data_IF_962855044656
#
_entry.id   IF_962855044656
#
_cell.length_a   1.000
_cell.length_b   1.000
_cell.length_c   1.000
_cell.angle_alpha   90.00
_cell.angle_beta   90.00
_cell.angle_gamma   90.00
#
_symmetry.space_group_name_H-M   'P 1'
#
loop_
_entity.id
_entity.type
_entity.pdbx_description
1 polymer ?
#
# COMPACT_ATOMS: atom_id res chain seq x y z
N UNK A 1 -4.74 -3.31 23.41
CA UNK A 1 -4.80 -4.27 22.47
C UNK A 1 -4.51 -4.38 21.31
N UNK A 2 -3.93 -5.16 20.36
CA UNK A 2 -3.31 -5.29 19.64
C UNK A 2 -3.75 -4.51 18.07
N UNK A 3 -3.10 -3.61 17.50
CA UNK A 3 -3.83 -3.43 15.99
C UNK A 3 -3.16 -3.88 14.64
N UNK A 4 -2.26 -4.61 14.81
CA UNK A 4 -1.63 -4.99 13.75
C UNK A 4 -1.59 -6.67 13.39
N UNK A 5 -1.86 -7.29 12.72
CA UNK A 5 -1.55 -8.69 12.20
C UNK A 5 -0.10 -8.83 11.80
N UNK A 6 0.37 -9.67 11.85
CA UNK A 6 1.87 -10.27 11.48
C UNK A 6 1.03 -11.35 9.96
N UNK A 7 1.73 -10.96 8.70
CA UNK A 7 1.31 -11.81 7.59
C UNK A 7 3.28 -12.04 7.10
N UNK A 8 3.34 -13.01 6.57
CA UNK A 8 4.29 -13.72 5.73
C UNK A 8 3.79 -13.69 4.36
N UNK A 9 4.74 -12.74 3.52
CA UNK A 9 4.64 -13.07 2.08
C UNK A 9 6.07 -13.43 1.44
N UNK A 10 5.65 -14.03 -0.06
CA UNK A 10 6.85 -14.25 -0.48
C UNK A 10 6.79 -13.03 -2.17
N UNK A 11 7.93 -12.40 -1.77
CA UNK A 11 8.17 -11.32 -3.23
C UNK A 11 9.31 -11.77 -4.09
N UNK A 12 9.06 -11.33 -5.55
CA UNK A 12 10.00 -11.37 -6.50
C UNK A 12 10.95 -10.87 -6.06
N UNK A 13 12.50 -11.43 -5.94
CA UNK A 13 13.64 -10.67 -5.94
C UNK A 13 13.67 -9.24 -6.05
N UNK A 14 13.27 -8.20 -7.08
CA UNK A 14 13.30 -6.91 -7.56
C UNK A 14 12.73 -6.69 -6.70
N UNK A 15 11.29 -6.90 -6.15
CA UNK A 15 10.26 -6.01 -5.11
C UNK A 15 11.31 -5.90 -4.18
N UNK A 16 11.37 -7.05 -3.51
CA UNK A 16 12.42 -7.06 -2.29
C UNK A 16 13.73 -6.05 -2.64
N UNK A 17 14.55 -6.08 -3.26
CA UNK A 17 15.25 -4.89 -3.30
C UNK A 17 15.06 -3.47 -3.26
N UNK A 18 13.52 -3.02 -3.71
CA UNK A 18 13.50 -2.31 -3.46
C UNK A 18 12.93 -2.04 -2.23
N UNK A 19 12.51 -2.86 -1.25
CA UNK A 19 11.92 -2.53 -0.36
C UNK A 19 13.28 -2.16 0.39
N UNK A 20 14.24 -3.02 0.48
CA UNK A 20 15.61 -2.70 1.10
C UNK A 20 16.03 -1.75 0.92
N UNK A 21 16.20 -0.76 -0.51
CA UNK A 21 17.05 0.00 -0.81
C UNK A 21 16.14 1.38 0.15
N UNK A 22 14.63 1.06 -0.01
CA UNK A 22 13.86 2.52 0.53
C UNK A 22 14.11 2.16 2.26
N UNK A 23 14.26 0.99 2.94
CA UNK A 23 15.07 1.28 4.05
C UNK A 23 16.11 1.40 4.87
N UNK A 24 17.10 1.10 3.49
CA UNK A 24 18.41 1.52 3.89
C UNK A 24 18.68 2.95 3.18
N UNK A 25 18.06 3.78 2.93
CA UNK A 25 17.92 4.93 2.50
C UNK A 25 17.54 5.66 3.42
N UNK A 26 17.17 5.08 4.37
CA UNK A 26 15.98 5.83 5.17
C UNK A 26 14.88 6.58 5.36
N UNK A 27 14.30 6.68 4.63
CA UNK A 27 12.87 6.62 3.64
C UNK A 27 11.85 6.13 4.72
N UNK A 28 12.04 4.70 5.52
CA UNK A 28 10.97 4.36 5.78
C UNK A 28 12.01 3.14 6.94
N UNK A 29 11.18 3.25 8.41
CA UNK A 29 12.28 2.73 9.90
C UNK A 29 11.83 1.18 9.40
N UNK A 30 11.19 0.64 8.69
CA UNK A 30 11.07 -0.43 8.23
C UNK A 30 10.50 -1.25 7.04
N UNK A 31 10.78 -2.45 6.70
CA UNK A 31 10.34 -2.97 5.32
C UNK A 31 8.56 -2.88 5.17
N UNK A 32 8.33 -3.25 6.73
CA UNK A 32 6.51 -3.42 7.07
C UNK A 32 5.79 -2.02 6.92
N UNK A 33 6.62 -0.85 6.86
CA UNK A 33 6.12 0.26 7.00
C UNK A 33 6.27 0.43 4.83
N UNK A 34 6.77 -0.19 4.27
CA UNK A 34 7.04 0.34 3.29
C UNK A 34 5.92 -0.14 2.45
N UNK A 35 5.57 -1.40 2.56
CA UNK A 35 4.40 -2.14 2.35
C UNK A 35 3.15 -1.90 3.27
N UNK A 36 2.79 -1.01 3.97
CA UNK A 36 1.35 -0.56 4.56
C UNK A 36 1.80 0.65 3.73
N UNK A 37 2.26 1.60 3.25
CA UNK A 37 2.42 2.67 2.67
C UNK A 37 2.02 2.85 1.33
N UNK A 38 2.64 1.64 0.62
CA UNK A 38 2.01 0.80 -0.89
C UNK A 38 1.16 0.72 -0.79
N UNK A 39 0.40 -0.35 0.37
CA UNK A 39 -1.00 -0.46 0.40
C UNK A 39 -2.09 0.17 0.37
N UNK A 40 -1.60 1.41 1.46
CA UNK A 40 -2.83 2.77 0.93
C UNK A 40 -3.11 3.41 0.09
N UNK A 41 -1.52 3.55 -0.73
CA UNK A 41 -1.88 4.49 -1.98
C UNK A 41 -2.70 3.69 -2.79
N UNK A 42 -2.34 2.26 -2.69
CA UNK A 42 -3.56 0.95 -3.62
C UNK A 42 -4.75 1.45 -3.27
N UNK A 43 -5.10 1.47 -1.90
CA UNK A 43 -6.61 1.82 -1.80
C UNK A 43 -7.15 2.91 -2.20
N UNK A 44 -6.05 3.89 -1.58
CA UNK A 44 -6.67 5.21 -1.78
C UNK A 44 -7.10 5.63 -3.31
N UNK A 45 -6.77 5.01 -4.35
CA UNK A 45 -6.88 5.30 -5.94
C UNK A 45 -7.93 3.91 -5.86
N UNK A 46 -8.27 3.24 -5.07
CA UNK A 46 -9.64 2.13 -5.11
C UNK A 46 -10.64 3.14 -4.90
N UNK A 47 -10.70 3.62 -3.70
CA UNK A 47 -11.58 4.36 -3.37
C UNK A 47 -11.91 5.35 -4.20
N UNK A 48 -10.95 6.37 -4.48
CA UNK A 48 -11.37 7.49 -5.96
C UNK A 48 -12.03 6.80 -6.49
N UNK A 49 -11.42 5.56 -7.45
CA UNK A 49 -12.35 4.91 -8.77
C UNK A 49 -13.73 4.59 -8.16
N UNK A 50 -13.76 4.50 -7.21
CA UNK A 50 -15.47 4.32 -6.54
C UNK A 50 -16.45 5.28 -6.38
N UNK A 51 -16.10 6.56 -6.08
CA UNK A 51 -16.54 7.82 -5.58
C UNK A 51 -16.99 8.49 -6.89
N UNK A 52 -15.83 8.48 -8.41
CA UNK A 52 -15.80 8.71 -9.50
C UNK A 52 -17.20 7.91 -10.61
N UNK A 53 -17.28 6.47 -9.72
CA UNK A 53 -18.58 5.76 -10.33
C UNK A 53 -20.18 5.98 -9.70
N UNK A 54 -20.42 6.67 -8.43
CA UNK A 54 -21.38 6.77 -8.00
C UNK A 54 -21.76 8.26 -8.69
N UNK A 55 -20.83 9.21 -8.97
CA UNK A 55 -21.61 10.77 -9.27
C UNK A 55 -22.31 10.41 -10.51
N UNK A 56 -21.73 9.50 -11.52
CA UNK A 56 -22.07 9.52 -12.81
C UNK A 56 -23.59 9.05 -12.80
N UNK A 57 -23.97 8.06 -12.02
CA UNK A 57 -24.68 6.97 -11.70
C UNK A 57 -26.06 7.93 -11.03
N UNK A 58 -26.01 8.89 -11.13
CA UNK A 58 -26.82 9.59 -10.26
C UNK A 58 -27.51 10.96 -10.88
N UNK A 59 -26.92 11.20 -12.03
CA UNK A 59 -27.11 12.55 -12.63
C UNK A 59 -27.77 11.83 -14.03
N UNK A 60 -28.49 10.93 -13.94
CA UNK A 60 -29.25 10.48 -14.84
C UNK A 60 -30.96 10.08 -14.81
#
# INVERSE_FOLDING_TARGET
>A
MRTTQQFSITLPNQMADVVKAKVAAGEYATESEVIRDGLRALSADQVRARLSAKHQNSTS
#
